data_IF_528924172303
#
_entry.id   IF_528924172303
#
_cell.length_a   1.000
_cell.length_b   1.000
_cell.length_c   1.000
_cell.angle_alpha   90.00
_cell.angle_beta   90.00
_cell.angle_gamma   90.00
#
_symmetry.space_group_name_H-M   'P 1'
#
loop_
_entity.id
_entity.type
_entity.pdbx_description
1 polymer ?
#
# COMPACT_ATOMS: atom_id res chain seq x y z
N UNK A 1 21.23 -7.23 26.28
CA UNK A 1 21.83 -7.81 25.32
C UNK A 1 22.81 -7.70 24.64
N UNK A 2 23.89 -8.25 24.33
CA UNK A 2 25.44 -7.70 23.57
C UNK A 2 24.81 -7.83 21.77
N UNK A 3 25.60 -6.54 21.07
CA UNK A 3 25.38 -6.37 19.57
C UNK A 3 25.12 -7.87 18.94
N UNK A 4 27.19 -8.55 19.72
CA UNK A 4 27.42 -9.88 18.68
C UNK A 4 26.61 -11.06 18.49
N UNK A 5 25.53 -10.77 19.54
CA UNK A 5 24.49 -12.03 19.81
C UNK A 5 23.27 -12.00 18.90
N UNK A 6 23.32 -10.68 18.61
CA UNK A 6 21.73 -10.29 17.57
C UNK A 6 21.50 -10.97 16.35
N UNK A 7 20.65 -11.56 15.50
CA UNK A 7 20.92 -12.15 14.32
C UNK A 7 21.12 -10.91 13.27
N UNK A 8 21.27 -11.08 12.19
CA UNK A 8 21.39 -10.15 10.72
C UNK A 8 19.58 -9.81 10.44
N UNK A 9 19.05 -8.67 10.33
CA UNK A 9 17.82 -7.95 10.77
C UNK A 9 17.11 -7.86 11.99
N UNK A 10 17.85 -8.09 13.41
CA UNK A 10 17.65 -8.00 14.07
C UNK A 10 16.75 -6.96 14.83
N UNK A 11 16.03 -6.13 15.21
CA UNK A 11 15.19 -4.92 16.00
C UNK A 11 15.85 -5.07 17.58
N UNK A 12 16.26 -3.89 17.36
CA UNK A 12 17.01 -3.55 19.44
C UNK A 12 16.78 -1.80 19.34
N UNK A 13 17.13 -1.65 20.30
CA UNK A 13 17.04 -0.14 20.88
C UNK A 13 18.41 -0.01 21.33
N UNK A 14 18.72 1.52 20.96
CA UNK A 14 20.24 1.84 21.65
C UNK A 14 19.69 3.03 21.82
N UNK A 15 20.60 3.99 23.01
CA UNK A 15 20.43 5.62 23.46
C UNK A 15 18.91 5.96 23.19
N UNK A 16 17.61 5.01 23.67
CA UNK A 16 16.69 5.43 23.18
C UNK A 16 15.88 5.24 21.71
N UNK A 17 16.83 4.97 20.78
CA UNK A 17 16.30 4.97 19.16
C UNK A 17 16.67 3.16 18.94
N UNK A 18 15.21 2.99 17.61
CA UNK A 18 15.27 2.15 17.56
C UNK A 18 16.25 1.74 15.99
N UNK A 19 16.71 0.51 16.11
CA UNK A 19 17.49 0.30 14.64
C UNK A 19 17.76 -1.41 14.68
N UNK A 20 17.95 -1.66 13.36
CA UNK A 20 18.21 -3.00 12.41
C UNK A 20 19.54 -3.12 12.11
N UNK A 21 19.85 -4.77 12.97
CA UNK A 21 21.19 -5.06 12.25
C UNK A 21 21.47 -5.13 11.44
N UNK A 22 22.64 -4.51 10.72
CA UNK A 22 22.94 -4.82 8.99
C UNK A 22 23.87 -5.67 8.47
N UNK A 23 24.87 -5.40 9.79
CA UNK A 23 26.32 -6.29 9.57
C UNK A 23 26.95 -6.19 11.01
N UNK A 24 27.71 -6.98 10.88
CA UNK A 24 28.41 -7.04 12.43
C UNK A 24 29.38 -6.09 13.14
N UNK A 25 28.83 -4.81 12.80
CA UNK A 25 28.98 -3.68 13.93
C UNK A 25 28.19 -2.82 13.14
N UNK A 26 27.45 -2.60 12.42
CA UNK A 26 26.53 -1.37 11.64
C UNK A 26 25.31 -1.89 12.10
N UNK A 27 24.17 -1.16 12.26
CA UNK A 27 22.63 -1.29 12.08
C UNK A 27 22.41 -0.17 11.67
N UNK A 28 21.18 -0.14 10.60
CA UNK A 28 20.26 1.07 10.48
C UNK A 28 19.34 1.66 11.30
N UNK A 29 19.40 2.63 11.09
CA UNK A 29 18.42 3.30 12.16
C UNK A 29 16.68 3.65 11.26
N UNK A 30 15.69 3.04 11.94
CA UNK A 30 14.47 3.19 11.01
C UNK A 30 13.75 4.77 10.34
N UNK A 31 14.44 5.69 10.72
CA UNK A 31 14.27 7.18 10.23
C UNK A 31 15.52 7.71 8.87
N UNK A 32 16.56 6.39 8.32
CA UNK A 32 17.52 6.42 7.53
C UNK A 32 18.93 7.11 8.18
N UNK A 33 19.62 6.39 7.81
CA UNK A 33 21.17 6.17 8.06
C UNK A 33 21.70 4.95 8.56
N UNK A 34 23.14 5.00 8.92
CA UNK A 34 23.36 3.61 9.75
C UNK A 34 24.43 4.23 10.57
N UNK A 35 24.11 3.20 11.50
CA UNK A 35 25.36 4.25 12.98
C UNK A 35 26.19 2.44 13.33
N UNK A 36 27.30 2.61 13.61
CA UNK A 36 27.88 1.83 13.96
C UNK A 36 27.93 1.68 15.83
N UNK A 37 27.36 0.19 15.80
CA UNK A 37 27.24 -0.04 17.29
C UNK A 37 28.59 -0.95 18.00
N UNK A 38 29.15 0.08 19.18
CA UNK A 38 30.16 -0.38 19.98
C UNK A 38 29.77 -1.78 20.42
N UNK A 39 30.65 -2.47 20.70
CA UNK A 39 30.66 -3.99 21.22
C UNK A 39 30.32 -3.89 22.51
N UNK A 40 30.64 -3.10 23.29
CA UNK A 40 30.38 -3.04 24.94
C UNK A 40 29.09 -2.40 25.08
N UNK A 41 28.01 -1.69 23.94
CA UNK A 41 26.77 -1.37 24.04
C UNK A 41 25.93 -2.42 24.79
N UNK A 42 25.11 -1.56 25.86
CA UNK A 42 24.09 -2.39 26.16
C UNK A 42 22.93 -2.20 25.87
N UNK A 43 22.32 -3.46 25.06
CA UNK A 43 21.24 -3.14 24.09
C UNK A 43 20.01 -3.15 24.51
N UNK A 44 18.63 -3.00 24.47
CA UNK A 44 17.72 -3.52 25.01
C UNK A 44 17.18 -4.72 23.34
N UNK A 45 16.81 -5.72 23.58
CA UNK A 45 16.62 -6.43 22.62
C UNK A 45 14.87 -6.35 22.44
N UNK A 46 14.93 -5.91 21.39
CA UNK A 46 13.51 -6.23 21.09
C UNK A 46 13.19 -7.67 20.46
N UNK A 47 13.17 -8.54 21.73
CA UNK A 47 12.64 -9.89 21.17
C UNK A 47 11.42 -9.75 20.65
N UNK A 48 11.40 -10.47 19.30
CA UNK A 48 9.73 -10.46 19.03
C UNK A 48 8.32 -10.56 19.67
N UNK A 49 7.96 -9.10 20.19
CA UNK A 49 7.15 -8.40 20.12
C UNK A 49 8.02 -8.08 18.16
N UNK A 50 7.47 -8.55 17.06
CA UNK A 50 6.87 -8.37 16.32
C UNK A 50 6.26 -7.71 16.37
N UNK A 51 6.49 -5.85 15.85
CA UNK A 51 5.47 -4.81 16.49
C UNK A 51 4.28 -5.50 15.50
N UNK A 52 3.55 -5.72 16.50
CA UNK A 52 1.80 -5.43 16.30
C UNK A 52 2.11 -4.08 15.98
N UNK A 53 2.72 -3.73 14.86
CA UNK A 53 1.69 -3.46 13.86
C UNK A 53 0.51 -3.95 13.88
N UNK A 54 -0.35 -3.13 14.46
CA UNK A 54 -1.38 -3.84 14.49
C UNK A 54 -1.79 -4.11 12.91
N UNK A 55 -2.47 -5.23 12.75
CA UNK A 55 -1.66 -5.81 10.75
C UNK A 55 -2.59 -4.36 10.55
N UNK A 56 -1.89 -3.52 9.76
CA UNK A 56 -2.55 -2.20 9.32
C UNK A 56 -3.87 -3.05 8.04
N UNK A 57 -4.64 -3.03 8.59
CA UNK A 57 -5.77 -3.68 8.35
C UNK A 57 -6.38 -2.33 7.12
N UNK A 58 -5.56 -2.71 6.08
CA UNK A 58 -6.03 -1.91 4.68
C UNK A 58 -7.73 -2.62 4.49
N UNK A 59 -8.66 -1.22 4.44
CA UNK A 59 -10.03 -1.69 4.97
C UNK A 59 -9.87 -2.70 3.26
N UNK A 60 -10.25 -3.77 3.17
CA UNK A 60 -10.47 -4.39 2.46
C UNK A 60 -11.61 -4.32 1.51
N UNK A 61 -11.24 -3.63 0.44
CA UNK A 61 -12.70 -3.00 -0.18
C UNK A 61 -13.15 -4.43 -0.88
N UNK A 62 -14.57 -4.59 -0.34
CA UNK A 62 -15.18 -5.53 -0.92
C UNK A 62 -15.48 -5.43 -1.99
N UNK A 63 -15.13 -6.57 -2.96
CA UNK A 63 -15.61 -6.66 -4.66
C UNK A 63 -16.70 -5.65 -5.15
N UNK A 64 -17.87 -6.49 -4.04
CA UNK A 64 -19.38 -5.55 -4.38
C UNK A 64 -19.55 -4.41 -4.27
N UNK A 65 -19.04 -3.91 -3.25
CA UNK A 65 -18.52 -2.37 -2.80
C UNK A 65 -18.12 -1.46 -4.06
N UNK A 66 -16.84 -1.95 -4.64
CA UNK A 66 -16.09 -1.58 -5.58
C UNK A 66 -16.87 -1.81 -6.58
N UNK A 67 -17.63 -2.42 -7.24
CA UNK A 67 -18.31 -2.59 -8.53
C UNK A 67 -19.44 -1.63 -8.29
N UNK A 68 -20.24 -1.79 -7.38
CA UNK A 68 -21.34 -0.39 -6.85
C UNK A 68 -21.08 0.71 -7.31
N UNK A 69 -20.05 1.18 -6.69
CA UNK A 69 -19.16 2.33 -6.75
C UNK A 69 -18.93 2.87 -7.71
N UNK A 70 -18.62 1.51 -8.39
CA UNK A 70 -18.02 1.33 -10.34
C UNK A 70 -19.19 2.17 -10.65
N UNK A 71 -20.16 1.15 -10.76
CA UNK A 71 -21.36 1.46 -11.67
C UNK A 71 -22.18 2.68 -11.58
N UNK A 72 -22.13 3.26 -10.33
CA UNK A 72 -22.88 4.51 -9.73
C UNK A 72 -21.79 5.89 -10.63
N UNK A 73 -20.24 5.72 -10.81
CA UNK A 73 -19.35 6.50 -11.66
C UNK A 73 -19.86 6.54 -13.19
N UNK A 74 -20.19 4.98 -13.72
CA UNK A 74 -20.22 4.45 -14.93
C UNK A 74 -21.96 5.56 -15.74
N UNK A 75 -22.48 5.54 -14.68
CA UNK A 75 -23.59 6.32 -14.49
C UNK A 75 -23.45 7.91 -14.77
N UNK A 76 -23.08 8.47 -14.17
CA UNK A 76 -22.63 10.01 -13.94
C UNK A 76 -21.71 10.24 -14.98
N UNK A 77 -20.62 9.73 -15.45
CA UNK A 77 -19.72 9.48 -16.80
C UNK A 77 -20.55 9.84 -17.55
N UNK A 78 -21.33 8.88 -17.86
CA UNK A 78 -22.15 8.60 -18.84
C UNK A 78 -23.26 9.92 -19.05
N UNK A 79 -24.05 10.05 -18.41
CA UNK A 79 -24.79 11.20 -18.37
C UNK A 79 -23.83 12.31 -18.65
N UNK A 80 -23.00 13.27 -17.70
CA UNK A 80 -21.52 14.09 -18.35
C UNK A 80 -21.49 14.30 -19.42
N UNK A 81 -21.21 12.52 -20.36
CA UNK A 81 -20.87 13.08 -21.70
C UNK A 81 -21.91 12.79 -22.56
N UNK A 82 -23.30 12.51 -22.15
CA UNK A 82 -23.96 12.71 -22.87
C UNK A 82 -24.53 14.18 -23.24
N UNK A 83 -24.35 14.94 -22.35
CA UNK A 83 -24.98 16.35 -22.08
C UNK A 83 -23.52 16.86 -23.41
N UNK A 84 -22.08 16.83 -22.78
CA UNK A 84 -21.31 16.97 -23.05
C UNK A 84 -21.03 17.08 -24.78
N UNK A 85 -21.84 15.75 -25.32
CA UNK A 85 -22.12 15.70 -26.86
C UNK A 85 -22.81 16.54 -27.78
N UNK A 86 -23.70 17.43 -27.66
CA UNK A 86 -24.39 18.49 -27.99
C UNK A 86 -25.60 17.69 -28.67
N UNK A 87 -26.41 16.82 -28.30
CA UNK A 87 -27.28 15.77 -29.09
C UNK A 87 -26.80 15.30 -30.63
N UNK A 88 -25.55 14.80 -30.45
CA UNK A 88 -25.06 14.44 -31.57
C UNK A 88 -25.25 12.88 -31.15
N UNK A 89 -26.40 12.09 -32.27
CA UNK A 89 -26.60 10.93 -31.75
C UNK A 89 -25.45 9.94 -32.28
N UNK A 90 -24.45 10.11 -33.53
CA UNK A 90 -23.51 8.89 -33.69
C UNK A 90 -22.25 9.46 -32.34
N UNK A 91 -21.44 10.60 -32.02
CA UNK A 91 -20.67 10.87 -30.93
C UNK A 91 -21.27 10.30 -29.45
N UNK A 92 -22.55 10.22 -29.32
CA UNK A 92 -23.44 9.30 -28.32
C UNK A 92 -23.20 8.54 -27.88
N UNK A 93 -23.44 7.46 -29.29
CA UNK A 93 -22.98 5.96 -29.56
C UNK A 93 -21.35 5.81 -29.40
N UNK A 94 -20.76 6.40 -30.26
CA UNK A 94 -19.55 5.83 -30.21
C UNK A 94 -18.85 6.40 -28.58
N UNK A 95 -18.77 7.05 -27.67
CA UNK A 95 -18.50 7.34 -26.62
C UNK A 95 -18.90 5.87 -25.27
N UNK A 96 -20.43 6.16 -25.81
CA UNK A 96 -20.98 5.16 -25.07
C UNK A 96 -21.03 3.77 -24.83
N UNK A 97 -19.99 3.67 -26.31
CA UNK A 97 -19.41 1.95 -26.57
C UNK A 97 -18.24 2.35 -25.97
N UNK A 98 -17.37 3.31 -25.99
CA UNK A 98 -15.78 3.53 -25.65
C UNK A 98 -15.89 3.19 -24.01
N UNK A 99 -17.09 4.07 -23.30
CA UNK A 99 -17.04 3.94 -21.66
C UNK A 99 -17.06 2.14 -21.25
N UNK A 100 -18.25 1.79 -21.97
CA UNK A 100 -18.98 0.66 -21.91
C UNK A 100 -17.53 -0.48 -21.99
N UNK A 101 -16.71 -0.55 -23.25
CA UNK A 101 -15.43 -1.45 -23.33
C UNK A 101 -14.42 -0.72 -22.24
N UNK A 102 -14.45 0.57 -21.68
CA UNK A 102 -13.58 0.64 -20.83
C UNK A 102 -13.69 -0.06 -18.97
N UNK A 103 -14.86 -0.12 -19.25
CA UNK A 103 -16.01 -1.03 -17.97
C UNK A 103 -15.51 -2.08 -17.71
N UNK A 104 -15.68 -2.81 -18.89
CA UNK A 104 -14.83 -4.28 -18.63
C UNK A 104 -13.69 -4.39 -18.77
N UNK A 105 -12.74 -3.39 -19.52
CA UNK A 105 -11.44 -3.79 -19.10
C UNK A 105 -10.94 -3.63 -17.62
N UNK A 106 -11.83 -2.87 -16.93
CA UNK A 106 -11.42 -2.67 -15.58
C UNK A 106 -11.81 -3.54 -14.50
N UNK A 107 -13.14 -3.82 -14.61
CA UNK A 107 -13.78 -4.97 -13.96
C UNK A 107 -12.78 -6.40 -14.54
N UNK A 108 -12.16 -6.75 -15.49
CA UNK A 108 -11.56 -7.85 -16.16
C UNK A 108 -10.02 -7.47 -15.20
N UNK A 109 -9.82 -6.76 -14.85
CA UNK A 109 -8.28 -6.49 -14.01
C UNK A 109 -8.47 -6.93 -12.79
N UNK A 110 -9.81 -6.51 -12.16
CA UNK A 110 -10.47 -6.32 -10.81
C UNK A 110 -10.92 -8.00 -10.44
N UNK A 111 -10.55 -8.46 -11.63
CA UNK A 111 -11.37 -10.18 -11.86
C UNK A 111 -12.76 -10.03 -10.52
N UNK A 112 -13.69 -9.00 -11.16
CA UNK A 112 -15.08 -8.30 -10.58
C UNK A 112 -15.84 -9.64 -11.94
N UNK A 113 -16.66 -9.97 -11.26
CA UNK A 113 -17.74 -10.88 -12.32
C UNK A 113 -18.91 -9.95 -13.07
#
# INVERSE_FOLDING_TARGET
>A
MKFQHLPIGAHFEFEGRCYTKVGPLVAAEEGGGQRMIPRYAVLRGLNDVAAAAAPITVPQLEAAEVSAAFAEFEQLAGQMLHEATNADPARQAAVQAALTVAGQVFRNRLNIK
#
